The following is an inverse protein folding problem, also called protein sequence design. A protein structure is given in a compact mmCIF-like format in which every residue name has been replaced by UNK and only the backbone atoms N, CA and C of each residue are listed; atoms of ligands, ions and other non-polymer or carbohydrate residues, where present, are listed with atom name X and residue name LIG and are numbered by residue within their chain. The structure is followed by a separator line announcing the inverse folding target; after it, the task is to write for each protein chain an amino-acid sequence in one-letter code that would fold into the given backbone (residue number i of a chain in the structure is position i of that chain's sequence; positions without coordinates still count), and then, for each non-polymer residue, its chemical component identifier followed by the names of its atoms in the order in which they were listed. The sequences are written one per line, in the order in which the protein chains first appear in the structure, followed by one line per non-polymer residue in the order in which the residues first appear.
data_IF_493617009446
#
_entry.id   IF_493617009446
#
_cell.length_a   1.000
_cell.length_b   1.000
_cell.length_c   1.000
_cell.angle_alpha   90.00
_cell.angle_beta   90.00
_cell.angle_gamma   90.00
#
_symmetry.space_group_name_H-M   'P 1'
#
loop_
_entity.id
_entity.type
_entity.pdbx_description
1 polymer ?
#
# COMPACT_ATOMS: atom_id res chain seq x y z
N UNK A 1 -0.91 -26.86 12.22
CA UNK A 1 -2.21 -25.93 11.40
C UNK A 1 -0.94 -25.10 11.07
N UNK A 2 -0.66 -24.81 9.83
CA UNK A 2 -0.24 -23.60 9.18
C UNK A 2 -0.97 -22.65 8.77
N UNK A 3 -0.45 -21.51 9.67
CA UNK A 3 -1.33 -20.40 9.91
C UNK A 3 -1.44 -20.06 8.63
N UNK A 4 -2.89 -19.36 8.39
CA UNK A 4 -3.77 -18.98 7.09
C UNK A 4 -2.89 -17.63 7.27
N UNK A 5 -2.44 -17.21 5.94
CA UNK A 5 -2.07 -16.12 5.49
C UNK A 5 -3.20 -14.80 5.72
N UNK A 6 -2.90 -13.66 6.59
CA UNK A 6 -3.89 -13.05 7.11
C UNK A 6 -2.99 -11.63 6.63
N UNK A 7 -3.99 -10.60 6.21
CA UNK A 7 -3.36 -9.19 6.13
C UNK A 7 -4.46 -8.20 6.37
N UNK A 8 -4.49 -7.07 6.11
CA UNK A 8 -5.29 -5.51 5.91
C UNK A 8 -4.89 -4.61 5.05
N UNK A 9 -6.11 -4.40 4.46
CA UNK A 9 -5.49 -2.93 3.73
C UNK A 9 -6.39 -1.58 4.85
N UNK A 10 -5.45 -0.72 4.61
CA UNK A 10 -5.32 0.52 4.82
C UNK A 10 -5.24 1.28 4.08
N UNK A 11 -6.94 2.40 3.59
CA UNK A 11 -6.42 3.56 2.81
C UNK A 11 -5.62 4.40 3.45
N UNK A 12 -4.44 5.25 2.74
CA UNK A 12 -3.81 6.01 3.27
C UNK A 12 -4.32 7.61 2.63
N UNK A 13 -5.31 7.83 1.47
CA UNK A 13 -5.82 9.16 0.94
C UNK A 13 -6.94 9.16 1.39
N UNK A 14 -7.09 10.87 1.72
CA UNK A 14 -8.63 11.81 2.40
C UNK A 14 -8.15 12.42 1.38
N UNK A 15 -9.16 13.11 0.97
CA UNK A 15 -9.90 14.00 0.07
C UNK A 15 -10.26 15.19 1.20
N UNK A 16 -9.79 16.37 1.62
CA UNK A 16 -10.80 17.81 2.61
C UNK A 16 -11.03 19.28 1.28
N UNK A 17 -11.95 18.90 0.75
CA UNK A 17 -11.88 20.33 -0.58
C UNK A 17 -11.44 19.98 -1.55
N UNK A 18 -10.71 20.46 -1.69
CA UNK A 18 -9.74 20.19 -3.41
C UNK A 18 -8.39 19.20 -2.77
N UNK A 19 -8.16 19.55 -1.64
CA UNK A 19 -6.57 18.71 -1.22
C UNK A 19 -6.88 17.49 -0.60
N UNK A 20 -5.81 16.61 -1.96
CA UNK A 20 -5.66 15.05 -1.30
C UNK A 20 -4.68 15.08 -0.07
N UNK A 21 -4.56 14.60 1.09
CA UNK A 21 -3.75 14.26 2.02
C UNK A 21 -3.55 12.80 2.11
N UNK A 22 -2.31 12.51 3.11
CA UNK A 22 -1.94 11.32 3.40
C UNK A 22 -0.76 11.39 4.73
N UNK A 23 -0.46 10.27 5.53
CA UNK A 23 0.53 10.42 6.20
C UNK A 23 1.79 10.35 5.51
N UNK A 24 2.41 11.57 6.40
CA UNK A 24 3.64 12.66 5.52
C UNK A 24 4.77 11.22 4.63
N UNK A 25 5.27 10.67 5.56
CA UNK A 25 6.50 9.65 5.27
C UNK A 25 5.87 8.41 3.83
N UNK A 26 4.82 7.85 3.94
CA UNK A 26 3.88 7.53 2.99
C UNK A 26 3.72 8.19 2.04
N UNK A 27 2.87 9.28 1.89
CA UNK A 27 2.84 10.18 0.82
C UNK A 27 4.21 10.48 -0.21
N UNK A 28 5.35 10.83 0.67
CA UNK A 28 6.70 11.42 0.41
C UNK A 28 6.98 9.96 -0.66
N UNK A 29 7.15 8.95 -0.23
CA UNK A 29 7.78 7.58 -0.40
C UNK A 29 6.92 7.37 -2.21
N UNK A 30 5.53 7.56 -1.95
CA UNK A 30 4.81 7.54 -3.34
C UNK A 30 4.63 8.23 -4.35
N UNK A 31 5.09 9.33 -3.85
CA UNK A 31 5.37 10.45 -4.68
C UNK A 31 6.84 10.24 -5.67
N UNK A 32 7.93 9.89 -4.96
CA UNK A 32 9.19 9.66 -5.21
C UNK A 32 9.14 8.30 -5.88
N UNK A 33 8.42 6.88 -5.48
CA UNK A 33 8.35 5.95 -6.65
C UNK A 33 7.67 6.08 -8.17
N UNK A 34 6.54 6.95 -7.83
CA UNK A 34 5.65 7.71 -9.06
C UNK A 34 6.68 8.32 -10.12
N UNK A 35 7.54 9.45 -10.04
CA UNK A 35 8.22 10.16 -10.13
C UNK A 35 9.64 9.23 -10.67
N UNK A 36 10.06 7.89 -10.38
CA UNK A 36 10.65 7.17 -10.87
C UNK A 36 10.07 6.54 -11.97
N UNK A 37 9.12 6.46 -11.83
CA UNK A 37 8.25 5.47 -13.18
C UNK A 37 7.82 6.59 -14.20
N UNK A 38 7.81 7.93 -13.96
CA UNK A 38 7.17 8.77 -15.08
C UNK A 38 5.36 8.23 -15.05
N UNK A 39 5.10 8.30 -13.25
CA UNK A 39 3.97 7.85 -13.71
C UNK A 39 3.36 8.87 -12.59
N UNK A 40 1.47 9.40 -12.53
CA UNK A 40 0.74 10.04 -11.55
C UNK A 40 0.29 8.64 -10.44
N UNK A 41 0.15 9.00 -9.23
CA UNK A 41 -0.75 7.78 -8.45
C UNK A 41 -1.72 8.42 -7.89
N UNK A 42 -3.16 7.40 -7.70
CA UNK A 42 -4.23 8.16 -7.50
C UNK A 42 -5.04 7.39 -6.07
N UNK A 43 -4.02 6.12 -6.01
CA UNK A 43 -3.99 5.03 -5.09
C UNK A 43 -3.16 4.85 -4.00
N UNK A 44 -3.05 4.95 -2.78
CA UNK A 44 -1.91 4.67 -1.51
C UNK A 44 -2.88 3.83 -0.43
N UNK A 45 -2.21 3.33 -0.53
CA UNK A 45 -2.79 2.36 1.05
C UNK A 45 -1.29 1.49 1.60
N UNK A 46 -1.85 1.20 2.74
CA UNK A 46 -0.72 0.39 3.48
C UNK A 46 -1.17 -1.31 3.88
N UNK A 47 -0.50 -2.16 4.05
CA UNK A 47 -0.71 -3.36 3.71
C UNK A 47 -0.37 -3.98 4.92
N UNK A 48 -0.98 -4.55 6.13
CA UNK A 48 -0.92 -5.13 7.52
C UNK A 48 -0.74 -5.98 7.34
N UNK A 49 0.30 -7.03 8.08
CA UNK A 49 0.32 -8.39 8.19
C UNK A 49 0.25 -8.93 9.31
N UNK A 50 -0.38 -10.02 9.81
CA UNK A 50 -0.55 -10.42 10.72
C UNK A 50 0.70 -11.13 11.52
N UNK A 51 1.30 -11.67 10.82
CA UNK A 51 2.88 -12.06 10.94
C UNK A 51 4.29 -10.78 10.37
N UNK A 52 4.13 -10.04 11.40
CA UNK A 52 4.76 -8.85 11.37
C UNK A 52 6.21 -8.68 11.34
N UNK A 53 6.71 -10.29 11.23
CA UNK A 53 8.34 -10.78 10.25
C UNK A 53 8.86 -9.82 8.90
N UNK A 54 7.35 -10.16 7.90
CA UNK A 54 6.96 -9.96 6.45
C UNK A 54 8.01 -8.43 6.37
N UNK A 55 8.56 -8.61 5.37
CA UNK A 55 9.22 -7.60 5.04
C UNK A 55 10.21 -6.61 5.52
N UNK A 56 10.61 -7.15 6.71
CA UNK A 56 11.62 -6.77 8.10
C UNK A 56 13.05 -6.89 8.17
N UNK A 57 13.96 -6.53 8.64
CA UNK A 57 15.06 -6.98 9.12
C UNK A 57 15.19 -7.41 10.84
N UNK A 58 16.17 -7.94 10.88
CA UNK A 58 16.31 -8.23 12.42
C UNK A 58 17.50 -7.29 12.84
N UNK A 59 17.45 -6.09 13.45
CA UNK A 59 18.72 -5.06 13.70
C UNK A 59 18.80 -5.07 15.33
N UNK A 60 19.65 -5.67 15.88
CA UNK A 60 20.09 -5.34 16.83
C UNK A 60 19.37 -6.04 18.11
N UNK A 61 18.34 -5.17 18.79
CA UNK A 61 17.17 -5.75 19.46
C UNK A 61 15.84 -5.57 19.00
N UNK A 62 15.81 -5.73 17.48
CA UNK A 62 14.08 -5.68 17.18
C UNK A 62 13.80 -6.02 15.82
N UNK A 63 12.60 -6.30 14.94
CA UNK A 63 12.33 -5.84 13.63
C UNK A 63 12.76 -4.74 13.31
N UNK A 64 12.95 -4.22 12.40
CA UNK A 64 12.96 -3.08 11.42
C UNK A 64 11.57 -2.38 11.26
N UNK A 65 10.83 -1.07 11.33
CA UNK A 65 9.65 -0.88 10.75
C UNK A 65 9.38 -0.45 9.58
N UNK A 66 9.43 -1.34 8.46
CA UNK A 66 9.35 -0.72 6.87
C UNK A 66 7.94 -1.24 7.12
N UNK A 67 7.34 -0.28 6.14
CA UNK A 67 6.05 -0.22 5.07
C UNK A 67 5.85 -1.21 4.17
N UNK A 68 4.49 -1.95 4.09
CA UNK A 68 4.77 -2.30 2.74
C UNK A 68 3.08 -1.35 2.29
N UNK A 69 3.44 -1.28 1.29
CA UNK A 69 2.67 -0.08 0.50
C UNK A 69 1.85 -0.33 -0.78
N UNK A 70 0.57 -0.19 -1.15
CA UNK A 70 0.39 -0.01 -2.51
C UNK A 70 0.22 1.15 -3.09
N UNK A 71 1.06 1.02 -4.27
CA UNK A 71 0.40 2.68 -4.61
C UNK A 71 0.30 2.27 -6.17
N UNK A 72 -0.85 3.39 -6.58
CA UNK A 72 -1.36 2.41 -7.68
C UNK A 72 -2.06 3.58 -8.10
N UNK A 73 -2.62 3.70 -9.50
CA UNK A 73 -3.59 4.49 -10.72
C UNK A 73 -4.80 3.86 -10.94
N UNK A 74 -5.72 4.45 -10.84
CA UNK A 74 -7.02 4.67 -11.45
C UNK A 74 -7.09 5.03 -12.88
N UNK A 75 -6.92 4.44 -13.96
CA UNK A 75 -7.45 4.64 -14.95
C UNK A 75 -9.17 5.11 -15.55
N UNK A 76 -9.31 5.32 -16.66
CA UNK A 76 -10.81 5.13 -16.99
C UNK A 76 -12.05 3.54 -16.55
N UNK A 77 -11.27 2.97 -16.81
CA UNK A 77 -11.46 1.30 -16.48
C UNK A 77 -10.68 0.09 -16.36
N UNK A 78 -9.55 0.76 -15.67
CA UNK A 78 -8.40 -0.27 -15.60
C UNK A 78 -7.75 0.26 -14.35
N UNK A 79 -6.95 -0.72 -13.94
CA UNK A 79 -6.32 -0.20 -12.49
C UNK A 79 -4.77 -0.74 -12.57
N UNK A 80 -4.12 0.15 -12.12
CA UNK A 80 -2.63 -0.43 -12.05
C UNK A 80 -2.53 -0.51 -10.51
N UNK A 81 -1.86 -1.28 -9.69
CA UNK A 81 -1.35 -1.73 -8.67
C UNK A 81 0.17 -1.86 -8.55
N UNK A 82 1.07 -1.61 -8.03
CA UNK A 82 2.15 -1.48 -7.49
C UNK A 82 2.41 -2.01 -6.07
N UNK A 83 2.70 -2.99 -5.64
CA UNK A 83 3.00 -3.40 -4.33
C UNK A 83 4.45 -3.36 -4.10
N UNK A 84 5.08 -2.47 -2.72
CA UNK A 84 6.54 -1.57 -2.57
C UNK A 84 6.69 -1.83 -0.93
N UNK A 85 7.89 -2.00 -0.84
CA UNK A 85 8.04 -2.16 1.04
C UNK A 85 9.27 -0.63 0.57
N UNK A 86 8.68 -0.07 1.64
CA UNK A 86 9.51 1.27 2.32
C UNK A 86 10.00 1.03 3.21
N UNK A 87 11.64 0.67 2.81
CA UNK A 87 12.83 0.58 4.08
C UNK A 87 13.39 2.01 4.52
N UNK A 88 12.38 2.76 4.56
CA UNK A 88 12.96 4.63 5.37
C UNK A 88 14.06 5.49 4.33
N UNK A 89 15.60 4.83 3.70
CA UNK A 89 16.17 4.82 2.77
C UNK A 89 16.23 4.46 1.68
N UNK A 90 15.05 3.88 1.26
CA UNK A 90 14.75 3.10 -0.21
C UNK A 90 13.68 2.32 -0.34
N UNK A 91 12.79 2.18 -1.63
CA UNK A 91 11.77 1.30 -2.02
C UNK A 91 12.46 0.10 -2.57
N UNK A 92 11.82 -0.89 -2.36
CA UNK A 92 11.63 -1.71 -3.20
C UNK A 92 10.76 -2.19 -3.58
N UNK A 93 10.69 -2.70 -4.67
CA UNK A 93 9.30 -2.53 -5.53
C UNK A 93 9.41 -4.24 -5.25
N UNK A 94 8.26 -4.70 -4.90
CA UNK A 94 8.07 -6.54 -4.52
C UNK A 94 7.15 -6.64 -6.14
N UNK A 95 6.01 -6.34 -6.82
CA UNK A 95 5.51 -6.98 -7.72
C UNK A 95 4.26 -5.64 -8.41
N UNK A 96 3.80 -6.26 -9.54
CA UNK A 96 2.85 -5.30 -10.44
C UNK A 96 1.99 -5.93 -10.76
N UNK A 97 0.79 -5.65 -11.18
CA UNK A 97 -0.52 -6.34 -11.22
C UNK A 97 -1.42 -4.85 -12.10
N UNK A 98 -2.18 -5.94 -13.03
CA UNK A 98 -3.19 -4.71 -14.04
C UNK A 98 -4.59 -5.54 -13.53
N UNK A 99 -5.56 -4.92 -13.31
CA UNK A 99 -6.52 -5.48 -13.14
C UNK A 99 -7.30 -6.08 -14.26
N UNK A 100 -7.26 -5.64 -15.30
CA UNK A 100 -7.52 -6.54 -16.68
C UNK A 100 -7.22 -7.64 -16.85
N UNK A 101 -5.60 -8.05 -16.15
CA UNK A 101 -5.12 -9.12 -16.66
C UNK A 101 -5.04 -10.08 -15.26
N UNK A 102 -5.20 -9.52 -13.88
CA UNK A 102 -5.31 -10.33 -13.09
C UNK A 102 -4.26 -11.42 -12.33
N UNK A 103 -2.77 -10.97 -13.63
CA UNK A 103 -1.94 -11.93 -12.93
C UNK A 103 -0.47 -10.51 -12.22
N UNK A 104 0.37 -10.99 -11.07
CA UNK A 104 1.01 -10.68 -10.39
C UNK A 104 2.23 -10.90 -11.29
N UNK A 105 3.02 -9.97 -11.54
CA UNK A 105 4.23 -10.04 -12.11
C UNK A 105 5.03 -9.52 -10.75
N UNK A 106 6.12 -9.95 -10.46
CA UNK A 106 7.21 -10.09 -9.52
C UNK A 106 8.17 -9.56 -9.67
N UNK A 107 9.07 -8.69 -8.94
CA UNK A 107 10.16 -7.92 -9.74
C UNK A 107 11.62 -8.70 -9.35
N UNK A 108 12.35 -8.57 -10.50
CA UNK A 108 13.71 -9.30 -10.31
C UNK A 108 14.52 -8.68 -9.17
N UNK A 109 14.39 -7.83 -8.52
CA UNK A 109 14.50 -6.58 -7.51
C UNK A 109 14.36 -7.13 -6.23
N UNK A 110 12.87 -7.80 -5.92
CA UNK A 110 12.46 -8.73 -4.94
C UNK A 110 12.88 -9.87 -4.86
N UNK A 111 13.22 -10.43 -5.68
CA UNK A 111 13.40 -11.90 -6.14
C UNK A 111 14.69 -12.25 -5.43
N UNK A 112 15.28 -11.16 -5.21
CA UNK A 112 17.03 -11.06 -5.02
C UNK A 112 17.44 -10.36 -3.78
N UNK A 113 16.53 -9.34 -3.38
CA UNK A 113 16.32 -9.14 -1.78
C UNK A 113 15.60 -10.00 -0.87
N UNK A 114 16.75 -10.32 0.42
CA UNK A 114 16.58 -10.87 1.64
C UNK A 114 15.35 -9.84 2.85
N UNK A 115 14.88 -10.61 3.07
CA UNK A 115 14.09 -10.24 4.11
C UNK A 115 13.96 -11.23 5.09
N UNK A 116 13.66 -11.25 6.16
CA UNK A 116 13.14 -11.93 7.38
C UNK A 116 12.53 -13.45 7.13
N UNK A 117 10.80 -12.49 6.81
CA UNK A 117 10.45 -13.44 5.86
C UNK A 117 9.74 -12.58 4.55
N UNK A 118 9.61 -13.23 3.10
CA UNK A 118 9.07 -13.04 2.04
C UNK A 118 7.97 -13.37 2.26
N UNK A 119 6.81 -12.73 1.29
CA UNK A 119 5.54 -12.66 0.38
C UNK A 119 5.99 -13.61 -0.46
N UNK A 120 5.29 -15.07 -0.54
CA UNK A 120 5.45 -16.27 -1.64
C UNK A 120 4.66 -15.15 -2.76
N UNK A 121 4.64 -15.93 -3.81
CA UNK A 121 4.40 -15.30 -5.68
C UNK A 121 2.07 -15.74 -4.94
N UNK A 122 1.66 -16.96 -4.28
CA UNK A 122 0.79 -17.09 -4.13
C UNK A 122 0.14 -15.66 -3.10
N UNK A 123 0.98 -15.44 -2.29
CA UNK A 123 0.21 -14.50 -1.25
C UNK A 123 0.60 -13.15 -1.66
N UNK A 124 1.79 -12.56 -3.08
CA UNK A 124 1.16 -11.60 -3.83
C UNK A 124 -0.39 -11.56 -4.62
N UNK A 125 -0.14 -12.72 -5.08
CA UNK A 125 -1.59 -12.87 -6.33
C UNK A 125 -2.49 -12.57 -5.25
N UNK A 126 -2.64 -13.23 -4.23
CA UNK A 126 -3.84 -13.29 -2.95
C UNK A 126 -3.98 -11.73 -2.63
N UNK A 127 -3.02 -10.97 -2.68
CA UNK A 127 -3.24 -9.52 -1.74
C UNK A 127 -3.98 -8.95 -3.53
N UNK A 128 -3.26 -8.97 -4.43
CA UNK A 128 -3.81 -8.13 -5.67
C UNK A 128 -5.35 -8.48 -6.17
N UNK A 129 -5.97 -10.18 -6.05
CA UNK A 129 -6.95 -10.45 -6.27
C UNK A 129 -7.89 -9.84 -5.01
N UNK A 130 -7.55 -10.07 -4.03
CA UNK A 130 -8.55 -8.57 -2.57
C UNK A 130 -8.75 -7.67 -3.29
N UNK A 131 -7.65 -6.92 -3.97
CA UNK A 131 -7.83 -5.39 -3.89
C UNK A 131 -8.41 -5.11 -5.06
N UNK A 132 -8.79 -6.45 -6.37
CA UNK A 132 -9.37 -5.67 -7.57
C UNK A 132 -10.57 -6.35 -7.04
N UNK A 133 -11.31 -7.30 -6.50
CA UNK A 133 -12.13 -7.40 -5.70
C UNK A 133 -13.06 -6.33 -4.79
N UNK A 134 -12.50 -6.06 -4.36
CA UNK A 134 -12.59 -4.76 -3.42
C UNK A 134 -11.56 -3.59 -3.25
N UNK A 135 -11.84 -2.88 -4.60
CA UNK A 135 -11.78 -1.83 -5.08
C UNK A 135 -11.99 -0.26 -3.89
N UNK A 136 -13.13 -0.72 -3.84
CA UNK A 136 -13.45 0.71 -2.72
C UNK A 136 -12.52 0.81 -1.61
N UNK A 137 -11.71 0.03 -1.39
CA UNK A 137 -11.31 -0.10 -0.38
C UNK A 137 -9.69 1.06 -0.65
N UNK A 138 -9.59 1.01 -2.29
CA UNK A 138 -8.67 2.15 -2.30
C UNK A 138 -9.19 3.37 -3.43
N UNK A 139 -10.53 3.69 -2.62
CA UNK A 139 -11.06 4.72 -3.03
C UNK A 139 -10.59 6.01 -2.18
N UNK A 140 -10.38 7.20 -2.66
CA UNK A 140 -9.78 8.28 -1.78
C UNK A 140 -11.45 8.83 -0.92
N UNK A 141 -10.58 8.53 0.59
CA UNK A 141 -11.90 8.90 1.64
C UNK A 141 -12.27 10.21 2.00
N UNK A 142 -13.55 10.87 1.93
CA UNK A 142 -13.60 12.16 1.80
C UNK A 142 -13.82 12.23 3.48
N UNK A 143 -13.06 13.42 4.12
CA UNK A 143 -13.25 13.58 5.22
C UNK A 143 -14.37 14.80 5.39
N UNK A 144 -15.60 14.32 5.37
CA UNK A 144 -16.27 15.23 5.91
C UNK A 144 -16.14 15.97 7.63
N UNK A 145 -16.06 17.55 6.90
CA UNK A 145 -15.78 18.47 8.06
C UNK A 145 -17.03 18.10 8.84
N UNK A 146 -16.57 17.01 10.25
CA UNK A 146 -17.39 17.29 11.37
C UNK A 146 -17.41 18.64 11.59
N UNK A 147 -17.92 19.56 11.56
CA UNK A 147 -18.34 21.04 12.30
C UNK A 147 -19.24 20.52 13.55
N UNK A 148 -18.38 20.17 14.51
CA UNK A 148 -18.47 20.34 16.05
C UNK A 148 -19.59 21.93 16.33
N UNK A 149 -21.49 21.13 16.08
CA UNK A 149 -22.12 22.02 16.67
C UNK A 149 -22.37 21.81 18.08
N UNK A 150 -21.11 21.64 18.69
CA UNK A 150 -21.54 21.52 20.35
C UNK A 150 -21.60 22.64 20.59
N UNK A 151 -22.58 23.60 21.10
CA UNK A 151 -23.58 24.55 21.83
C UNK A 151 -23.16 26.01 21.53
N UNK A 152 -23.91 26.62 21.05
CA UNK A 152 -24.48 28.00 20.87
C UNK A 152 -26.11 27.79 21.52
N UNK A 153 -26.52 27.59 22.67
CA UNK A 153 -27.90 27.37 22.79
C UNK A 153 -27.67 28.05 24.36
N UNK A 154 -27.96 29.22 24.44
CA UNK A 154 -28.64 30.00 25.93
C UNK A 154 -28.62 29.91 27.09
#
# INVERSE_FOLDING_TARGET
MENQFQFRIQNLLSQKGDTISAPTSPMLFAQDMAKLGDEKFNRLARVWFEDETIHQYWEGDGYTGHDTLIIGTQYKNDMHLGLWVDEGVRGVPVAMAFQSDKEAIITPVYKKKEYHKKLSEEQIQEIFNYLFDNTHLLEIRQDTDITDESNSNQ
#
